data_IF_338174567644
#
_entry.id   IF_338174567644
#
_cell.length_a   1.000
_cell.length_b   1.000
_cell.length_c   1.000
_cell.angle_alpha   90.00
_cell.angle_beta   90.00
_cell.angle_gamma   90.00
#
_symmetry.space_group_name_H-M   'P 1'
#
loop_
_entity.id
_entity.type
_entity.pdbx_description
1 polymer ?
#
# COMPACT_ATOMS: atom_id res chain seq x y z
N UNK A 1 2.86 19.30 -17.43
CA UNK A 1 3.15 19.43 -16.22
C UNK A 1 3.74 19.06 -14.86
N UNK A 2 4.72 19.19 -14.30
CA UNK A 2 5.14 18.42 -13.50
C UNK A 2 4.21 17.87 -12.43
N UNK A 3 4.41 16.50 -11.61
CA UNK A 3 3.36 16.19 -10.71
C UNK A 3 4.34 16.90 -9.59
N UNK A 4 2.58 17.02 -8.29
CA UNK A 4 2.72 17.55 -7.19
C UNK A 4 3.69 16.71 -6.33
N UNK A 5 4.62 17.47 -5.54
CA UNK A 5 5.02 16.68 -4.58
C UNK A 5 4.67 16.81 -3.35
N UNK A 6 4.37 15.03 -2.62
CA UNK A 6 4.34 15.46 -1.48
C UNK A 6 5.06 15.61 -0.37
N UNK A 7 5.03 16.61 0.58
CA UNK A 7 5.52 16.95 1.39
C UNK A 7 4.96 16.46 2.78
N UNK A 8 5.85 16.52 3.96
CA UNK A 8 5.04 16.84 5.33
C UNK A 8 4.18 18.23 5.02
N UNK A 9 2.96 18.03 5.96
CA UNK A 9 2.26 19.15 5.94
C UNK A 9 1.97 19.14 7.97
N UNK A 10 2.07 20.03 8.17
CA UNK A 10 1.14 20.16 9.81
C UNK A 10 -0.30 20.48 9.56
N UNK A 11 -1.10 20.93 8.69
CA UNK A 11 -2.42 20.61 7.94
C UNK A 11 -2.50 20.89 6.97
N UNK A 12 -3.06 19.82 6.42
CA UNK A 12 -3.91 19.55 4.96
C UNK A 12 -5.03 19.88 4.90
N UNK A 13 -5.73 20.66 3.98
CA UNK A 13 -7.83 21.25 4.31
C UNK A 13 -7.74 20.06 3.77
N UNK A 14 -7.64 18.90 3.31
CA UNK A 14 -8.78 17.75 2.61
C UNK A 14 -8.71 16.72 4.13
N UNK A 15 -7.47 16.57 4.43
CA UNK A 15 -7.44 15.59 5.64
C UNK A 15 -8.17 15.71 7.06
N UNK A 16 -8.13 17.48 7.15
CA UNK A 16 -8.28 18.56 8.10
C UNK A 16 -7.15 18.32 9.32
N UNK A 17 -5.98 17.73 8.73
CA UNK A 17 -5.47 17.70 9.94
C UNK A 17 -3.38 17.26 9.72
N UNK A 18 -2.58 16.78 10.64
CA UNK A 18 -1.54 16.68 9.79
C UNK A 18 -1.59 15.53 9.19
N UNK A 19 -0.45 15.11 8.22
CA UNK A 19 0.14 14.76 7.00
C UNK A 19 1.76 14.66 6.80
N UNK A 20 2.15 13.04 7.06
CA UNK A 20 3.64 12.79 6.96
C UNK A 20 3.64 12.41 5.67
N UNK A 21 4.95 12.75 4.62
CA UNK A 21 5.03 11.84 3.46
C UNK A 21 6.31 11.41 3.39
N UNK A 22 6.54 10.10 3.12
CA UNK A 22 7.35 8.97 3.28
C UNK A 22 7.73 8.39 2.16
N UNK A 23 8.71 8.56 0.84
CA UNK A 23 10.20 9.26 1.42
C UNK A 23 9.77 10.80 1.18
N UNK A 24 9.96 11.86 1.74
CA UNK A 24 9.50 13.49 1.52
C UNK A 24 10.11 13.93 0.34
N UNK A 25 9.38 14.72 -0.71
CA UNK A 25 8.79 15.18 -1.71
C UNK A 25 8.92 14.17 -2.91
N UNK A 26 8.53 13.10 -2.56
CA UNK A 26 7.58 11.96 -3.78
C UNK A 26 6.65 12.34 -4.36
N UNK A 27 6.60 12.14 -5.63
CA UNK A 27 5.46 12.53 -6.52
C UNK A 27 4.63 10.81 -6.50
N UNK A 28 3.57 11.68 -7.94
CA UNK A 28 2.63 10.57 -8.31
C UNK A 28 3.18 9.71 -9.52
N UNK A 29 4.59 10.02 -9.70
CA UNK A 29 5.26 9.29 -10.73
C UNK A 29 6.12 8.18 -9.78
N UNK A 30 6.51 8.62 -8.83
CA UNK A 30 7.53 7.88 -7.87
C UNK A 30 6.61 6.21 -7.66
N UNK A 31 7.41 5.31 -7.63
CA UNK A 31 7.06 4.03 -7.24
C UNK A 31 7.52 2.83 -6.03
N UNK A 32 7.07 2.29 -5.70
CA UNK A 32 7.79 1.84 -4.68
C UNK A 32 7.97 0.21 -4.96
N UNK A 33 9.32 -0.17 -5.35
CA UNK A 33 9.31 -1.33 -5.99
C UNK A 33 9.85 -2.31 -5.18
N UNK A 34 8.75 -3.21 -4.98
CA UNK A 34 9.18 -4.36 -4.02
C UNK A 34 8.80 -6.32 -4.65
N UNK A 35 9.76 -6.54 -4.62
CA UNK A 35 9.94 -8.19 -5.22
C UNK A 35 9.92 -9.31 -4.62
N UNK A 36 8.66 -9.39 -4.26
CA UNK A 36 8.39 -11.22 -2.93
C UNK A 36 7.64 -12.40 -4.13
N UNK A 37 8.23 -13.27 -4.01
CA UNK A 37 7.71 -14.25 -4.98
C UNK A 37 6.74 -14.69 -4.07
N UNK A 38 5.37 -14.94 -4.37
CA UNK A 38 3.91 -15.34 -4.06
C UNK A 38 3.95 -14.46 -2.67
N UNK A 39 4.28 -13.29 -2.64
CA UNK A 39 4.62 -12.42 -1.21
C UNK A 39 2.97 -12.71 -0.36
N UNK A 40 2.84 -12.88 0.36
CA UNK A 40 1.41 -12.51 0.83
C UNK A 40 1.12 -11.19 1.61
N UNK A 41 0.18 -11.17 2.34
CA UNK A 41 -0.08 -9.37 2.54
C UNK A 41 0.71 -9.09 3.78
N UNK A 42 0.87 -9.99 4.28
CA UNK A 42 2.10 -10.44 5.81
C UNK A 42 3.09 -9.40 5.40
N UNK A 43 3.84 -10.31 4.38
CA UNK A 43 5.34 -9.71 4.43
C UNK A 43 5.39 -8.66 3.19
N UNK A 44 4.69 -8.11 2.90
CA UNK A 44 4.38 -6.70 2.67
C UNK A 44 4.31 -5.32 3.53
N UNK A 45 2.95 -5.77 3.92
CA UNK A 45 3.04 -4.95 5.54
C UNK A 45 4.84 -5.14 6.31
N UNK A 46 4.84 -6.23 6.86
CA UNK A 46 6.14 -6.16 7.18
C UNK A 46 7.63 -5.43 6.84
N UNK A 47 7.57 -5.73 5.69
CA UNK A 47 8.38 -4.96 4.39
C UNK A 47 8.51 -3.32 4.67
N UNK A 48 7.30 -2.95 5.07
CA UNK A 48 7.04 -1.76 4.31
C UNK A 48 7.27 -0.94 6.18
N UNK A 49 6.59 -2.02 7.23
CA UNK A 49 6.90 -1.39 8.50
C UNK A 49 8.32 -1.34 8.53
N UNK A 50 9.31 -2.41 8.46
CA UNK A 50 10.93 -2.29 8.78
C UNK A 50 11.61 -0.85 8.03
N UNK A 51 10.78 -0.85 7.03
CA UNK A 51 11.51 0.34 6.11
C UNK A 51 11.53 1.73 6.61
N UNK A 52 10.37 1.70 6.51
CA UNK A 52 9.61 3.74 7.15
C UNK A 52 9.15 3.33 9.25
N UNK A 53 9.05 2.27 9.51
CA UNK A 53 8.95 2.32 10.79
C UNK A 53 7.32 2.82 10.94
N UNK A 54 6.42 2.58 9.81
CA UNK A 54 4.78 2.95 10.05
C UNK A 54 3.87 1.72 10.13
N UNK A 55 2.95 2.24 10.36
CA UNK A 55 1.59 1.05 10.59
C UNK A 55 1.04 1.02 9.10
N UNK A 56 0.92 0.10 8.44
CA UNK A 56 0.19 -0.30 7.23
C UNK A 56 -1.57 -0.55 7.62
N UNK A 57 -2.49 0.36 7.61
CA UNK A 57 -4.08 0.20 7.83
C UNK A 57 -4.93 -0.35 6.76
N UNK A 58 -4.07 0.24 5.57
CA UNK A 58 -4.67 -0.38 4.32
C UNK A 58 -4.40 -0.71 3.26
N UNK A 59 -4.69 -1.77 2.35
CA UNK A 59 -3.94 -1.86 1.11
C UNK A 59 -4.65 -2.25 0.04
N UNK A 60 -4.91 -1.78 -1.23
CA UNK A 60 -5.77 -1.64 -2.26
C UNK A 60 -5.01 -1.88 -3.26
N UNK A 61 -5.64 -2.78 -4.57
CA UNK A 61 -5.12 -2.69 -6.03
C UNK A 61 -5.92 -2.20 -6.92
N UNK A 62 -5.93 -1.16 -6.90
CA UNK A 62 -7.00 -0.09 -8.10
C UNK A 62 -8.38 0.07 -7.24
N UNK A 63 -9.40 -0.58 -7.53
CA UNK A 63 -10.71 -0.43 -6.78
C UNK A 63 -11.00 -1.44 -5.80
N UNK A 64 -9.92 -2.65 -5.87
CA UNK A 64 -10.22 -4.10 -4.71
C UNK A 64 -9.40 -3.39 -3.90
N UNK A 65 -9.80 -3.63 -2.67
CA UNK A 65 -9.60 -3.30 -0.69
C UNK A 65 -9.11 -5.02 -0.45
N UNK A 66 -7.80 -5.32 -0.77
CA UNK A 66 -7.09 -6.42 -0.37
C UNK A 66 -7.14 -6.72 1.21
N UNK A 67 -6.49 -5.78 1.64
CA UNK A 67 -6.34 -6.06 3.80
C UNK A 67 -6.59 -4.27 4.01
N UNK A 68 -7.74 -4.22 5.30
CA UNK A 68 -7.93 -3.49 5.98
C UNK A 68 -7.83 -3.85 7.48
N UNK A 69 -7.14 -3.10 8.31
CA UNK A 69 -6.60 -3.41 9.74
C UNK A 69 -8.00 -3.12 10.45
N UNK A 70 -9.47 -2.41 10.15
CA UNK A 70 -10.03 -2.22 11.24
C UNK A 70 -11.08 -3.67 10.75
N UNK A 71 -11.13 -4.18 9.53
CA UNK A 71 -11.66 -5.41 9.31
C UNK A 71 -11.03 -6.82 9.72
N UNK A 72 -11.85 -7.15 11.45
CA UNK A 72 -11.11 -8.65 11.44
C UNK A 72 -10.96 -9.56 11.06
N UNK A 73 -11.99 -9.68 9.42
CA UNK A 73 -11.97 -10.95 8.68
C UNK A 73 -10.79 -10.75 7.97
N UNK A 74 -10.40 -9.76 7.56
CA UNK A 74 -8.81 -9.37 6.77
C UNK A 74 -7.87 -9.89 7.67
N UNK A 75 -7.84 -9.60 8.61
CA UNK A 75 -6.58 -9.79 9.89
C UNK A 75 -6.49 -11.23 9.82
N UNK A 76 -7.30 -12.07 10.02
CA UNK A 76 -7.40 -13.31 9.95
C UNK A 76 -7.31 -14.17 9.00
N UNK A 77 -7.87 -14.08 8.15
CA UNK A 77 -7.99 -15.15 6.85
C UNK A 77 -7.68 -14.33 5.31
N UNK A 78 -6.77 -13.18 5.36
CA UNK A 78 -6.55 -12.74 4.22
C UNK A 78 -5.09 -12.33 4.40
N UNK A 79 -4.24 -11.89 5.45
CA UNK A 79 -3.11 -11.81 5.73
C UNK A 79 -1.58 -12.59 5.59
N UNK A 80 -2.53 -14.22 5.52
CA UNK A 80 -1.48 -15.00 5.00
C UNK A 80 -1.95 -15.23 3.74
N UNK A 81 -2.48 -14.58 2.81
CA UNK A 81 -2.94 -15.49 1.56
C UNK A 81 -1.75 -14.28 0.22
N UNK A 82 -1.43 -14.94 -0.48
CA UNK A 82 -0.82 -13.87 -1.44
C UNK A 82 -1.39 -13.08 -2.04
N UNK A 83 -1.26 -12.04 -2.49
CA UNK A 83 -1.71 -10.70 -2.70
C UNK A 83 -2.07 -11.46 -4.16
N UNK A 84 -1.57 -11.35 -5.33
CA UNK A 84 -2.12 -11.89 -6.50
C UNK A 84 -3.66 -13.14 -6.53
N UNK A 85 -3.27 -14.18 -5.68
CA UNK A 85 -4.77 -14.74 -5.76
C UNK A 85 -5.86 -13.71 -4.81
N UNK A 86 -5.69 -13.57 -4.07
CA UNK A 86 -6.63 -12.61 -3.02
C UNK A 86 -7.09 -11.54 -4.09
N UNK A 87 -5.94 -10.80 -5.16
CA UNK A 87 -6.29 -9.87 -6.03
C UNK A 87 -7.54 -10.70 -6.61
N UNK A 88 -7.29 -11.77 -7.53
CA UNK A 88 -8.20 -12.41 -8.57
C UNK A 88 -9.20 -12.87 -7.80
N UNK A 89 -9.40 -13.28 -6.52
CA UNK A 89 -10.76 -13.77 -6.00
C UNK A 89 -11.40 -12.43 -5.76
N UNK A 90 -10.97 -11.33 -5.44
CA UNK A 90 -11.92 -10.25 -5.28
C UNK A 90 -12.43 -9.16 -6.76
N UNK A 91 -10.94 -9.01 -7.70
CA UNK A 91 -11.59 -8.42 -8.87
C UNK A 91 -12.10 -9.37 -9.90
N UNK A 92 -12.56 -10.92 -9.89
CA UNK A 92 -12.65 -11.48 -10.38
C UNK A 92 -12.32 -11.63 -12.27
N UNK A 93 -11.15 -11.28 -11.87
CA UNK A 93 -10.52 -11.34 -13.14
C UNK A 93 -9.14 -11.89 -13.02
N UNK A 94 -8.73 -12.85 -14.23
CA UNK A 94 -7.67 -13.43 -14.35
C UNK A 94 -6.38 -12.24 -14.37
N UNK A 95 -4.97 -12.64 -13.50
CA UNK A 95 -4.42 -11.74 -14.00
C UNK A 95 -3.39 -12.09 -15.49
N UNK A 96 -3.42 -11.22 -16.10
CA UNK A 96 -2.58 -11.66 -17.08
C UNK A 96 -0.95 -12.18 -17.20
N UNK A 97 -1.18 -12.93 -18.20
CA UNK A 97 0.16 -13.81 -17.99
C UNK A 97 1.45 -13.72 -18.22
N UNK A 98 1.15 -12.04 -19.12
CA UNK A 98 2.48 -11.33 -19.26
C UNK A 98 2.96 -10.29 -18.04
N UNK A 99 2.17 -10.24 -17.47
CA UNK A 99 2.24 -9.34 -15.66
C UNK A 99 2.50 -10.16 -14.70
N UNK A 100 3.85 -9.50 -14.53
CA UNK A 100 4.42 -10.23 -13.50
C UNK A 100 4.55 -8.91 -12.19
N UNK A 101 3.93 -8.04 -12.22
CA UNK A 101 3.86 -7.64 -11.33
C UNK A 101 2.23 -6.73 -10.92
N UNK A 102 1.75 -6.10 -10.01
CA UNK A 102 1.00 -5.06 -9.58
C UNK A 102 0.84 -3.97 -8.68
N UNK A 103 0.29 -2.85 -9.27
CA UNK A 103 0.46 -1.39 -8.32
C UNK A 103 -0.61 -1.58 -7.50
N UNK A 104 -0.41 -1.64 -6.43
CA UNK A 104 -0.68 -1.42 -4.81
C UNK A 104 0.00 -0.32 -4.48
N UNK A 105 -1.87 0.20 -3.44
CA UNK A 105 -1.75 1.40 -2.85
C UNK A 105 -2.02 0.99 -1.48
N UNK A 106 -1.18 1.33 -0.71
CA UNK A 106 -1.34 1.31 0.99
C UNK A 106 -1.36 2.21 1.47
N UNK A 107 -2.11 2.90 2.78
CA UNK A 107 -2.39 3.98 3.09
C UNK A 107 -1.91 3.42 4.85
N UNK A 108 -0.73 4.69 5.70
CA UNK A 108 -0.45 3.94 6.48
C UNK A 108 -0.53 4.94 7.45
N UNK A 109 -0.48 4.70 8.87
CA UNK A 109 -0.25 6.16 9.87
C UNK A 109 1.13 6.04 10.92
N UNK A 110 1.25 6.49 11.20
CA UNK A 110 2.69 6.84 12.10
C UNK A 110 1.83 6.52 13.69
N UNK A 111 2.82 6.21 14.58
CA UNK A 111 2.98 6.01 15.82
C UNK A 111 1.46 7.02 16.78
N UNK A 112 1.78 8.45 16.16
CA UNK A 112 0.83 9.26 16.92
C UNK A 112 -0.34 9.41 16.24
N UNK A 113 -0.85 7.94 15.06
CA UNK A 113 -1.82 7.95 14.43
C UNK A 113 -2.15 9.18 13.25
N UNK A 114 -0.89 9.58 12.96
CA UNK A 114 -0.77 10.86 11.71
C UNK A 114 -1.34 9.80 10.41
N UNK A 115 -1.49 10.57 9.29
CA UNK A 115 -1.75 10.05 8.20
C UNK A 115 -0.63 9.71 7.53
N UNK A 116 0.40 8.82 7.01
CA UNK A 116 1.08 8.93 6.52
C UNK A 116 0.94 8.72 4.68
N UNK A 117 1.70 9.65 3.97
CA UNK A 117 1.10 9.21 1.98
C UNK A 117 2.56 8.75 2.16
N UNK A 118 2.27 7.65 1.07
CA UNK A 118 3.48 6.25 0.47
C UNK A 118 3.09 6.62 -1.27
N UNK A 119 3.95 6.63 -1.77
CA UNK A 119 3.85 6.47 -3.13
C UNK A 119 3.28 5.15 -3.62
N UNK A 120 2.81 4.90 -4.18
CA UNK A 120 2.28 3.58 -5.09
C UNK A 120 3.62 2.46 -5.16
N UNK A 121 3.01 1.20 -4.45
CA UNK A 121 3.84 0.19 -4.57
C UNK A 121 3.86 -0.87 -5.88
N UNK A 122 4.70 -0.80 -6.54
CA UNK A 122 4.93 -2.24 -7.30
C UNK A 122 5.61 -3.03 -7.14
N UNK A 123 4.59 -4.02 -6.42
CA UNK A 123 4.92 -5.25 -6.10
C UNK A 123 5.23 -6.07 -7.26
N UNK A 124 6.10 -7.29 -7.27
CA UNK A 124 6.44 -8.04 -7.99
C UNK A 124 6.45 -9.47 -7.80
N UNK A 125 5.64 -10.35 -8.49
CA UNK A 125 4.61 -11.40 -7.63
C UNK A 125 5.18 -13.05 -8.17
N UNK A 126 5.87 -12.97 -9.57
CA UNK A 126 6.34 -14.10 -9.99
C UNK A 126 7.91 -13.72 -9.97
#
# INVERSE_FOLDING_TARGET
>A
MPPLRMMDKEYDELMKGPVKAIPNGFSSWDKIVISIKNGPIKDLIDHINEKYSIDVNLISVGNACLYNCYLPAHNKERLNKPIHELYKQISKQDLLEDKNYIIVEASCSDQDLVDVLIPSIQFIYK
#
